data_IF_268865921831
#
_entry.id   IF_268865921831
#
_cell.length_a   1.000
_cell.length_b   1.000
_cell.length_c   1.000
_cell.angle_alpha   90.00
_cell.angle_beta   90.00
_cell.angle_gamma   90.00
#
_symmetry.space_group_name_H-M   'P 1'
#
loop_
_entity.id
_entity.type
_entity.pdbx_description
1 polymer ?
#
# COMPACT_ATOMS: atom_id res chain seq x y z
N UNK A 1 -10.08 16.11 17.74
CA UNK A 1 -10.46 16.41 16.47
C UNK A 1 -10.10 15.09 15.96
N UNK A 2 -11.31 14.16 14.69
CA UNK A 2 -11.02 13.55 13.92
C UNK A 2 -9.97 13.83 13.15
N UNK A 3 -8.92 14.17 12.56
CA UNK A 3 -8.16 14.22 11.45
C UNK A 3 -6.79 13.93 11.25
N UNK A 4 -6.63 13.03 12.13
CA UNK A 4 -5.13 12.40 11.78
C UNK A 4 -5.43 10.67 11.71
N UNK A 5 -5.32 10.38 10.25
CA UNK A 5 -4.82 8.87 10.44
C UNK A 5 -3.85 8.25 11.09
N UNK A 6 -4.29 6.76 11.78
CA UNK A 6 -3.32 6.16 12.72
C UNK A 6 -3.18 4.66 11.95
N UNK A 7 -2.59 3.85 12.14
CA UNK A 7 -2.03 2.74 12.13
C UNK A 7 -1.48 2.22 12.75
N UNK A 8 -1.75 0.62 13.46
CA UNK A 8 -1.71 0.09 14.52
C UNK A 8 -1.33 -1.28 14.50
N UNK A 9 0.11 -1.91 14.11
CA UNK A 9 0.74 -2.96 14.18
C UNK A 9 -0.06 -3.88 15.15
N UNK A 10 -1.57 -4.60 15.19
CA UNK A 10 -1.51 -5.56 16.13
C UNK A 10 -1.09 -7.01 15.75
N UNK A 11 -0.50 -7.95 17.00
CA UNK A 11 -0.34 -9.19 16.64
C UNK A 11 -1.13 -10.03 15.30
N UNK A 12 -2.30 -9.89 15.32
CA UNK A 12 -2.84 -10.52 14.17
C UNK A 12 -2.52 -9.52 12.46
N UNK A 13 -2.28 -8.33 12.61
CA UNK A 13 -1.93 -7.94 11.24
C UNK A 13 -2.47 -5.94 11.57
N UNK A 14 -2.08 -5.09 10.61
CA UNK A 14 -2.07 -3.79 10.65
C UNK A 14 -3.83 -3.44 10.69
N UNK A 15 -3.83 -2.52 11.61
CA UNK A 15 -5.20 -1.76 12.26
C UNK A 15 -5.28 -0.44 11.91
N UNK A 16 -6.22 0.16 10.77
CA UNK A 16 -6.13 1.71 10.36
C UNK A 16 -7.35 2.07 10.59
N UNK A 17 -7.05 3.15 11.36
CA UNK A 17 -8.33 4.30 11.36
C UNK A 17 -7.83 5.70 10.77
N UNK A 18 -8.35 5.71 9.39
CA UNK A 18 -8.82 6.63 8.52
C UNK A 18 -9.80 7.76 8.61
N UNK A 19 -9.93 8.81 9.11
CA UNK A 19 -10.90 9.83 9.33
C UNK A 19 -11.31 10.10 8.08
N UNK A 20 -13.25 10.54 7.55
CA UNK A 20 -14.03 10.66 6.25
C UNK A 20 -14.24 12.23 6.96
N UNK A 21 -14.56 12.00 8.27
CA UNK A 21 -15.21 13.77 8.31
C UNK A 21 -14.86 13.99 10.14
N UNK A 22 -15.38 14.72 10.75
CA UNK A 22 -15.31 15.67 12.01
C UNK A 22 -15.99 13.83 13.12
N UNK A 23 -16.76 13.30 12.27
CA UNK A 23 -17.35 12.11 13.55
C UNK A 23 -17.42 10.84 12.73
N UNK A 24 -17.38 10.48 11.57
CA UNK A 24 -16.97 9.08 10.75
C UNK A 24 -15.14 8.80 10.27
N UNK A 25 -15.07 7.63 10.60
CA UNK A 25 -13.95 7.31 10.78
C UNK A 25 -13.98 6.04 9.57
N UNK A 26 -13.26 5.36 8.69
CA UNK A 26 -13.27 4.44 8.18
C UNK A 26 -12.10 3.53 8.70
N UNK A 27 -12.20 1.94 9.12
CA UNK A 27 -11.55 1.34 9.87
C UNK A 27 -10.97 0.01 9.03
N UNK A 28 -10.07 0.32 8.48
CA UNK A 28 -9.41 -0.91 8.37
C UNK A 28 -8.93 -2.10 8.37
N UNK A 29 -9.16 -3.70 8.57
CA UNK A 29 -7.89 -4.52 9.48
C UNK A 29 -7.79 -5.14 8.81
N UNK A 30 -6.39 -5.69 8.23
CA UNK A 30 -5.97 -6.56 7.40
C UNK A 30 -5.32 -7.51 8.50
N UNK A 31 -6.07 -9.10 8.32
CA UNK A 31 -5.44 -9.73 9.49
C UNK A 31 -5.26 -11.45 8.33
N UNK A 32 -4.02 -11.65 9.42
CA UNK A 32 -3.61 -13.03 8.85
C UNK A 32 -4.78 -14.51 9.53
N UNK A 33 -5.32 -15.36 8.81
CA UNK A 33 -5.46 -16.31 9.06
C UNK A 33 -7.02 -16.35 8.64
N UNK A 34 -7.64 -17.34 8.77
CA UNK A 34 -9.18 -18.08 8.43
C UNK A 34 -10.14 -17.96 10.14
N UNK A 35 -9.38 -17.82 10.97
CA UNK A 35 -10.18 -17.12 12.24
C UNK A 35 -11.78 -16.15 12.16
N UNK A 36 -12.55 -16.72 12.87
CA UNK A 36 -13.41 -15.55 12.91
C UNK A 36 -13.52 -14.63 14.08
N UNK A 37 -12.99 -13.33 13.53
CA UNK A 37 -12.56 -12.16 14.33
C UNK A 37 -13.65 -11.57 15.09
N UNK A 38 -13.97 -11.35 16.20
CA UNK A 38 -14.79 -10.12 16.50
C UNK A 38 -14.05 -8.65 16.40
N UNK A 39 -14.69 -8.15 15.17
CA UNK A 39 -13.78 -7.02 14.52
C UNK A 39 -14.17 -5.74 15.87
N UNK A 40 -15.46 -5.64 16.05
CA UNK A 40 -16.01 -4.57 16.88
C UNK A 40 -15.17 -4.64 18.30
N UNK A 41 -15.21 -6.13 18.92
CA UNK A 41 -14.06 -6.38 20.27
C UNK A 41 -12.39 -5.58 19.70
N UNK A 42 -12.05 -6.24 18.75
CA UNK A 42 -10.74 -5.68 18.37
C UNK A 42 -10.62 -4.40 18.27
N UNK A 43 -11.99 -3.55 17.15
CA UNK A 43 -11.07 -2.11 17.05
C UNK A 43 -11.37 -1.60 18.69
N UNK A 44 -12.51 -1.56 19.48
CA UNK A 44 -12.71 -1.60 21.25
C UNK A 44 -11.31 -1.25 21.40
N UNK A 45 -10.68 -2.76 21.64
CA UNK A 45 -9.57 -3.24 22.39
C UNK A 45 -8.50 -1.99 21.75
N UNK A 46 -8.20 -1.42 20.74
CA UNK A 46 -7.22 -0.57 20.10
C UNK A 46 -7.59 0.76 19.99
N UNK A 47 -8.32 0.90 20.25
CA UNK A 47 -9.14 2.19 19.98
C UNK A 47 -9.09 3.15 21.97
N UNK A 48 -8.11 4.05 21.71
CA UNK A 48 -8.16 4.91 22.76
C UNK A 48 -8.13 5.80 22.40
N UNK A 49 -8.87 6.63 21.25
CA UNK A 49 -8.97 8.13 20.83
C UNK A 49 -10.06 8.55 21.07
N UNK A 50 -11.47 7.45 20.28
CA UNK A 50 -13.08 8.06 20.04
C UNK A 50 -13.89 7.21 21.16
N UNK A 51 -14.92 8.16 21.15
CA UNK A 51 -16.11 7.11 21.76
C UNK A 51 -16.86 6.44 20.29
N UNK A 52 -17.13 5.51 20.17
CA UNK A 52 -17.40 4.37 19.49
C UNK A 52 -19.36 4.51 19.51
N UNK A 53 -20.14 5.09 18.93
CA UNK A 53 -21.41 5.41 18.63
C UNK A 53 -21.88 4.13 18.29
N UNK A 54 -21.39 3.94 16.54
CA UNK A 54 -22.28 2.74 16.12
C UNK A 54 -21.34 2.19 15.01
N UNK A 55 -21.68 1.18 14.84
CA UNK A 55 -20.52 0.37 13.52
C UNK A 55 -21.42 0.35 12.47
N UNK A 56 -20.69 0.67 10.72
CA UNK A 56 -21.64 0.80 9.84
C UNK A 56 -21.03 0.04 8.69
N UNK A 57 -21.89 -0.57 7.59
CA UNK A 57 -21.01 -0.99 6.58
C UNK A 57 -19.88 -2.51 6.60
N UNK A 58 -20.04 -3.12 7.60
CA UNK A 58 -19.20 -4.03 8.24
C UNK A 58 -18.89 -5.24 6.87
N UNK A 59 -17.68 -5.13 5.99
CA UNK A 59 -17.32 -6.04 5.32
C UNK A 59 -16.28 -6.76 5.30
N UNK A 60 -16.27 -8.12 4.35
CA UNK A 60 -14.75 -8.60 5.01
C UNK A 60 -14.72 -9.29 3.67
N UNK A 61 -13.32 -9.72 2.60
CA UNK A 61 -13.07 -10.12 1.92
C UNK A 61 -11.07 -10.59 1.90
N UNK A 62 -11.28 -11.70 1.03
CA UNK A 62 -10.01 -12.36 0.94
C UNK A 62 -8.83 -11.47 0.39
N UNK A 63 -7.83 -11.08 1.24
CA UNK A 63 -6.54 -11.12 -0.01
C UNK A 63 -5.88 -10.88 -0.50
N UNK A 64 -5.36 -11.41 -1.79
CA UNK A 64 -4.52 -12.36 -2.09
C UNK A 64 -3.22 -11.15 -2.69
N UNK A 65 -2.08 -11.13 -2.54
CA UNK A 65 -0.91 -10.42 -3.31
C UNK A 65 -0.64 -10.91 -4.17
N UNK A 66 -0.83 -10.36 -5.30
CA UNK A 66 -0.04 -10.56 -6.75
C UNK A 66 0.55 -9.41 -7.59
N UNK A 67 1.58 -10.08 -8.59
CA UNK A 67 2.14 -9.74 -9.43
C UNK A 67 2.19 -9.99 -10.79
N UNK A 68 1.84 -9.37 -11.68
CA UNK A 68 1.64 -10.21 -13.57
C UNK A 68 2.74 -10.27 -14.09
N UNK A 69 3.70 -11.53 -14.34
CA UNK A 69 4.80 -11.77 -15.08
C UNK A 69 4.97 -10.52 -16.19
N UNK A 70 3.92 -10.48 -17.08
CA UNK A 70 3.93 -9.99 -18.46
C UNK A 70 2.53 -8.95 -18.15
N UNK A 71 2.86 -7.47 -18.21
CA UNK A 71 2.01 -6.45 -18.45
C UNK A 71 0.56 -6.14 -19.53
N UNK A 72 0.89 -7.00 -20.16
CA UNK A 72 0.08 -6.40 -21.56
C UNK A 72 0.12 -8.06 -22.39
N UNK A 73 -1.19 -7.79 -23.18
CA UNK A 73 -1.36 -8.91 -24.09
C UNK A 73 -1.67 -8.47 -25.69
N UNK A 74 -0.80 -8.17 -26.52
CA UNK A 74 -0.95 -8.10 -27.58
C UNK A 74 -1.13 -6.16 -27.29
N UNK A 75 -2.38 -5.60 -27.85
CA UNK A 75 -2.53 -4.31 -27.36
C UNK A 75 -3.37 -3.83 -26.57
N UNK A 76 -3.48 -5.09 -25.15
CA UNK A 76 -4.32 -4.19 -23.87
C UNK A 76 -3.26 -4.62 -22.76
N UNK A 77 -3.16 -3.35 -22.28
CA UNK A 77 -2.41 -3.28 -20.88
C UNK A 77 -2.89 -3.63 -19.75
N UNK A 78 -2.77 -4.32 -18.91
CA UNK A 78 -3.24 -4.39 -17.53
C UNK A 78 -2.55 -3.29 -16.75
N UNK A 79 -3.60 -2.68 -15.48
CA UNK A 79 -3.91 -1.57 -15.08
C UNK A 79 -4.15 -1.59 -13.37
N UNK A 80 -3.75 -1.02 -12.32
CA UNK A 80 -3.75 -0.98 -11.21
C UNK A 80 -3.88 -2.23 -10.43
N UNK A 81 -5.28 -2.37 -9.18
CA UNK A 81 -4.72 -3.71 -8.94
C UNK A 81 -4.53 -4.63 -9.55
N UNK A 82 -5.14 -5.22 -10.96
CA UNK A 82 -5.08 -6.13 -11.92
C UNK A 82 -3.48 -6.94 -12.02
N UNK A 83 -2.53 -5.54 -12.21
CA UNK A 83 -0.97 -5.64 -12.46
C UNK A 83 -0.32 -5.96 -11.06
N UNK A 84 -0.57 -5.37 -10.28
CA UNK A 84 0.06 -5.04 -9.06
C UNK A 84 -1.37 -5.02 -7.78
N UNK A 85 -1.44 -6.12 -6.93
CA UNK A 85 -2.12 -6.40 -5.70
C UNK A 85 -1.45 -6.24 -4.53
N UNK A 86 -1.27 -5.42 -4.28
CA UNK A 86 -0.15 -5.79 -2.64
C UNK A 86 -1.07 -5.46 -1.35
N UNK A 87 -0.55 -5.86 -0.28
CA UNK A 87 -0.94 -5.97 1.26
C UNK A 87 -1.14 -4.26 1.00
N UNK A 88 -2.61 -4.11 1.93
CA UNK A 88 -2.98 -2.45 2.10
C UNK A 88 -2.03 -1.72 2.69
N UNK A 89 -0.81 -2.13 3.40
CA UNK A 89 -0.16 -1.14 4.10
C UNK A 89 0.03 -0.08 3.97
N UNK A 90 0.00 1.00 5.11
CA UNK A 90 -0.15 2.45 4.49
C UNK A 90 -1.06 2.50 3.33
N UNK A 91 -1.87 2.42 2.76
CA UNK A 91 -2.79 2.54 1.00
C UNK A 91 -1.91 2.35 -0.14
N UNK A 92 -0.63 1.80 -0.06
CA UNK A 92 0.27 1.71 -0.86
C UNK A 92 -0.29 1.71 -2.18
N UNK A 93 -1.00 0.47 -2.73
CA UNK A 93 -1.08 0.17 -3.85
C UNK A 93 -1.93 1.28 -4.80
N UNK A 94 -2.92 2.28 -4.39
CA UNK A 94 -3.47 3.55 -5.19
C UNK A 94 -2.23 4.43 -5.31
N UNK A 95 -1.49 4.65 -4.59
CA UNK A 95 0.15 5.77 -5.15
C UNK A 95 0.84 4.74 -5.99
N UNK A 96 1.03 3.87 -6.41
CA UNK A 96 1.28 2.64 -7.30
C UNK A 96 0.67 2.84 -8.55
N UNK A 97 -0.45 2.84 -8.83
CA UNK A 97 -0.97 2.98 -9.77
C UNK A 97 -1.40 4.74 -10.16
N UNK A 98 -1.26 5.69 -9.55
CA UNK A 98 -0.78 6.63 -9.72
C UNK A 98 0.58 7.06 -10.70
N UNK A 99 1.42 6.50 -9.90
CA UNK A 99 3.23 6.42 -10.46
C UNK A 99 3.17 5.64 -11.85
N UNK A 100 2.20 4.95 -12.20
CA UNK A 100 2.29 3.68 -12.94
C UNK A 100 0.94 4.92 -14.34
N UNK A 101 0.07 5.62 -13.84
CA UNK A 101 -0.81 6.44 -14.91
C UNK A 101 0.52 7.44 -15.33
N UNK A 102 1.33 8.19 -14.27
CA UNK A 102 2.02 8.98 -14.99
C UNK A 102 2.75 8.73 -15.99
N UNK A 103 3.59 7.30 -15.82
CA UNK A 103 4.52 6.71 -16.37
C UNK A 103 4.22 6.64 -17.96
N UNK A 104 2.76 6.05 -17.91
CA UNK A 104 2.13 6.10 -19.32
C UNK A 104 1.46 7.11 -20.16
N UNK A 105 1.15 8.20 -19.20
CA UNK A 105 0.98 9.50 -19.80
C UNK A 105 2.62 10.21 -20.69
N UNK A 106 3.35 10.23 -19.48
CA UNK A 106 4.84 10.44 -20.56
C UNK A 106 5.04 10.01 -21.97
N UNK A 107 4.94 8.09 -21.22
CA UNK A 107 5.09 7.68 -22.69
C UNK A 107 4.40 7.73 -23.86
N UNK A 108 2.85 8.36 -23.68
CA UNK A 108 1.98 8.98 -24.91
C UNK A 108 2.37 10.21 -25.41
N UNK A 109 2.76 10.75 -24.39
CA UNK A 109 3.91 12.24 -24.73
C UNK A 109 4.51 12.37 -25.93
N UNK A 110 5.26 11.79 -24.97
CA UNK A 110 6.84 11.21 -26.12
C UNK A 110 6.63 10.58 -27.32
N UNK A 111 6.02 9.83 -27.63
CA UNK A 111 5.53 9.36 -29.11
C UNK A 111 4.66 10.39 -29.60
N UNK A 112 3.62 10.91 -29.61
CA UNK A 112 3.06 12.02 -29.81
C UNK A 112 4.08 13.33 -30.59
N UNK A 113 4.47 13.40 -29.27
CA UNK A 113 5.87 14.91 -29.82
C UNK A 113 6.77 14.44 -30.86
N UNK A 114 7.06 13.06 -31.02
CA UNK A 114 8.00 12.58 -32.02
C UNK A 114 7.43 11.78 -33.10
N UNK A 115 6.20 12.20 -33.14
CA UNK A 115 5.58 11.90 -34.43
C UNK A 115 5.13 10.27 -35.11
N UNK A 116 5.28 9.71 -33.72
CA UNK A 116 4.84 8.05 -33.88
C UNK A 116 3.88 7.83 -33.36
N UNK A 117 3.82 6.49 -33.89
CA UNK A 117 1.91 6.10 -33.41
C UNK A 117 2.05 5.37 -32.48
N UNK A 118 1.03 5.23 -31.42
CA UNK A 118 0.26 4.89 -30.67
C UNK A 118 0.09 3.35 -30.60
N UNK A 119 1.03 2.47 -30.71
CA UNK A 119 0.43 1.31 -31.29
C UNK A 119 0.98 0.44 -29.83
N UNK A 120 1.37 -1.15 -30.11
CA UNK A 120 1.80 -2.26 -28.86
C UNK A 120 2.88 -2.09 -27.98
N UNK A 121 3.75 -0.97 -29.13
CA UNK A 121 5.28 -1.13 -28.62
C UNK A 121 5.11 -0.17 -27.32
N UNK A 122 4.17 1.03 -27.01
CA UNK A 122 3.82 1.31 -25.96
C UNK A 122 3.63 0.74 -24.69
N UNK A 123 3.00 -0.23 -24.86
CA UNK A 123 3.03 -1.56 -24.00
C UNK A 123 4.30 -2.07 -23.33
N UNK A 124 5.48 -2.54 -24.36
CA UNK A 124 6.55 -2.74 -24.00
C UNK A 124 7.46 -1.89 -23.48
N UNK A 125 6.83 -0.78 -23.69
CA UNK A 125 7.73 0.30 -23.47
C UNK A 125 6.97 0.69 -21.56
N UNK A 126 6.54 0.65 -21.13
CA UNK A 126 5.65 0.74 -20.16
C UNK A 126 6.02 -0.44 -19.16
N UNK A 127 5.98 -1.45 -20.09
CA UNK A 127 6.61 -2.96 -18.50
C UNK A 127 8.02 -2.74 -18.77
N UNK A 128 8.87 -2.50 -19.22
CA UNK A 128 10.20 -2.04 -19.90
C UNK A 128 10.35 -1.25 -18.35
N UNK A 129 10.12 -0.37 -18.18
CA UNK A 129 10.04 1.18 -17.38
C UNK A 129 9.50 0.96 -15.95
N UNK A 130 8.90 0.04 -15.71
CA UNK A 130 8.09 -0.15 -14.34
C UNK A 130 7.94 -1.14 -13.60
N UNK A 131 8.15 -2.38 -14.93
CA UNK A 131 8.07 -3.87 -13.82
C UNK A 131 9.41 -3.64 -12.88
N UNK A 132 10.28 -3.78 -12.93
CA UNK A 132 11.73 -3.95 -12.01
C UNK A 132 11.22 -2.84 -10.88
N UNK A 133 11.01 -1.91 -11.07
CA UNK A 133 10.44 -0.30 -10.01
C UNK A 133 9.74 -0.81 -9.09
N UNK A 134 7.88 -1.65 -9.74
CA UNK A 134 6.86 -2.38 -8.83
C UNK A 134 6.81 -3.81 -8.45
N UNK A 135 7.92 -4.57 -9.05
CA UNK A 135 8.20 -5.46 -8.05
C UNK A 135 9.64 -5.44 -6.90
N UNK A 136 10.40 -4.31 -7.32
CA UNK A 136 10.99 -4.02 -6.13
C UNK A 136 10.41 -3.23 -4.67
N UNK A 137 9.24 -2.11 -5.11
CA UNK A 137 8.40 -1.71 -4.07
C UNK A 137 7.29 -3.27 -3.45
N UNK A 138 6.74 -3.74 -4.28
CA UNK A 138 6.10 -4.90 -3.78
C UNK A 138 6.41 -5.37 -3.10
N UNK A 139 7.31 -6.06 -3.21
CA UNK A 139 8.63 -7.04 -2.03
C UNK A 139 8.74 -6.39 -1.13
N UNK A 140 9.16 -5.10 -1.27
CA UNK A 140 9.26 -4.47 -0.08
C UNK A 140 8.66 -4.00 1.10
N UNK A 141 7.31 -4.23 0.85
CA UNK A 141 6.06 -4.34 1.24
C UNK A 141 5.58 -5.50 1.85
N UNK A 142 5.94 -6.40 1.17
CA UNK A 142 5.82 -7.63 2.04
C UNK A 142 6.59 -8.08 2.35
N UNK A 143 7.78 -7.68 2.29
CA UNK A 143 9.09 -7.82 3.45
C UNK A 143 8.71 -7.20 4.72
N UNK A 144 8.12 -5.92 5.01
CA UNK A 144 7.77 -5.44 6.07
C UNK A 144 7.24 -5.82 7.03
N UNK A 145 6.16 -6.13 5.93
CA UNK A 145 4.92 -7.00 6.61
C UNK A 145 5.22 -8.47 7.20
N UNK A 146 6.01 -8.95 6.79
CA UNK A 146 6.28 -10.69 7.01
C UNK A 146 7.66 -10.11 8.55
N UNK A 147 8.17 -8.82 8.32
CA UNK A 147 8.96 -8.72 8.98
C UNK A 147 8.29 -8.17 10.69
N UNK A 148 7.23 -7.78 10.74
CA UNK A 148 6.68 -6.90 11.97
C UNK A 148 5.60 -8.44 11.85
N UNK A 149 5.52 -9.41 11.58
CA UNK A 149 4.64 -10.41 11.82
C UNK A 149 5.65 -11.36 12.75
N UNK A 150 6.62 -11.77 12.26
CA UNK A 150 7.99 -12.43 12.85
C UNK A 150 8.79 -11.61 14.18
N UNK A 151 8.54 -10.01 14.21
CA UNK A 151 8.66 -9.45 15.31
C UNK A 151 7.85 -9.69 16.64
N UNK A 152 6.13 -10.04 16.18
CA UNK A 152 5.44 -10.45 16.99
C UNK A 152 5.59 -11.57 17.35
N UNK A 153 5.80 -12.33 16.60
CA UNK A 153 5.67 -13.79 17.18
C UNK A 153 6.88 -13.84 18.66
N UNK A 154 8.30 -13.41 17.97
CA UNK A 154 9.18 -13.63 19.12
C UNK A 154 9.54 -12.86 20.04
N UNK A 155 7.94 -11.79 20.47
CA UNK A 155 7.85 -10.64 21.23
C UNK A 155 9.24 -9.80 21.52
N UNK A 156 9.81 -9.69 20.25
CA UNK A 156 10.96 -8.49 20.47
C UNK A 156 10.24 -7.79 19.89
N UNK A 157 10.90 -6.53 20.58
CA UNK A 157 10.38 -5.00 19.80
C UNK A 157 11.63 -4.70 19.10
N UNK A 158 12.43 -5.44 18.41
CA UNK A 158 13.80 -4.75 17.66
C UNK A 158 13.59 -3.56 16.58
N UNK A 159 12.17 -4.26 15.85
CA UNK A 159 12.57 -3.10 14.49
C UNK A 159 11.42 -2.25 14.99
N UNK A 160 10.39 -2.36 16.27
CA UNK A 160 9.68 -1.28 16.25
C UNK A 160 10.42 -0.41 17.37
N UNK A 161 11.61 -0.47 18.02
CA UNK A 161 12.18 0.45 18.31
C UNK A 161 13.37 0.96 17.01
N UNK A 162 13.84 0.15 16.59
CA UNK A 162 14.41 1.07 15.18
C UNK A 162 13.86 1.95 14.59
N UNK A 163 12.36 1.46 14.14
CA UNK A 163 11.61 2.58 13.36
C UNK A 163 11.44 3.41 14.22
N UNK A 164 11.58 3.67 15.39
CA UNK A 164 11.03 4.42 16.17
C UNK A 164 12.38 5.68 16.48
N UNK A 165 13.23 4.84 15.86
CA UNK A 165 14.68 5.51 15.87
C UNK A 165 15.55 6.53 14.41
N UNK A 166 15.28 5.91 13.68
CA UNK A 166 15.28 5.88 12.39
C UNK A 166 13.56 7.29 12.21
N UNK A 167 12.94 7.26 12.60
CA UNK A 167 11.37 8.25 12.57
C UNK A 167 11.78 9.32 13.61
N UNK A 168 12.73 9.64 14.25
CA UNK A 168 13.65 10.58 14.74
C UNK A 168 14.00 11.69 14.27
N UNK A 169 14.75 10.89 12.66
CA UNK A 169 15.59 11.82 12.07
C UNK A 169 15.08 11.77 11.02
N UNK A 170 14.84 13.64 10.60
CA UNK A 170 14.30 14.31 9.83
C UNK A 170 14.16 14.27 8.66
N UNK A 171 15.82 13.85 8.24
CA UNK A 171 16.33 13.25 6.89
C UNK A 171 15.81 11.91 6.31
N UNK A 172 16.02 10.56 7.40
CA UNK A 172 15.32 9.26 7.18
C UNK A 172 14.24 9.37 6.83
N UNK A 173 12.84 10.53 7.44
CA UNK A 173 11.83 10.81 7.26
C UNK A 173 11.57 11.35 5.89
N UNK A 174 12.60 11.98 5.31
CA UNK A 174 12.40 12.44 4.31
C UNK A 174 12.67 12.00 3.00
N UNK A 175 13.75 10.92 3.24
CA UNK A 175 13.59 10.00 2.36
C UNK A 175 12.81 8.69 2.39
N UNK A 176 12.04 8.71 3.67
CA UNK A 176 11.37 7.17 3.27
C UNK A 176 9.97 7.91 2.84
N UNK A 177 9.45 9.23 3.19
CA UNK A 177 8.10 9.91 2.40
C UNK A 177 8.35 9.79 1.09
N UNK A 178 9.62 10.15 0.99
CA UNK A 178 9.70 10.70 -1.00
C UNK A 178 9.68 9.22 -1.60
N UNK A 179 10.40 8.22 -0.99
CA UNK A 179 9.70 6.99 -1.18
C UNK A 179 8.49 6.20 -1.46
N UNK A 180 7.90 6.43 -0.80
CA UNK A 180 6.10 6.40 -0.57
C UNK A 180 5.49 7.03 -1.62
N UNK A 181 5.87 8.56 -2.05
CA UNK A 181 5.55 9.08 -2.90
C UNK A 181 5.82 8.72 -3.80
N UNK A 182 6.81 8.68 -3.95
CA UNK A 182 7.88 9.09 -5.82
C UNK A 182 7.62 7.70 -6.06
N UNK A 183 8.03 6.18 -5.17
CA UNK A 183 8.52 5.37 -5.20
C UNK A 183 10.28 5.24 -5.49
N UNK A 184 10.74 4.05 -5.90
CA UNK A 184 12.67 3.92 -5.62
C UNK A 184 12.88 4.79 -7.07
N UNK A 185 13.49 6.12 -7.08
CA UNK A 185 13.77 6.35 -8.14
C UNK A 185 15.58 6.08 -8.00
N UNK A 186 15.53 5.14 -9.38
CA UNK A 186 16.15 3.89 -10.15
C UNK A 186 16.56 4.50 -11.05
#
# INVERSE_FOLDING_TARGET
KNNIATQIFTSKGPLAFLPLSKTNTSIVYSFRGNEKIDFKQCVKKYNNRYEILSFRDISSFKLISSDLRSYFNKNVLAFGDLLHKIHPLAGQGFNMSLRDTREILNLIMLKKENGLDLDYSICIDFEKKTRHKNLIFSNSIDFIYEYFNFENKVKKNFLSKAVKYLGKNNKINKILTNVADNGFMI
#
